data_IF_885087191917
#
_entry.id   IF_885087191917
#
_cell.length_a   1.000
_cell.length_b   1.000
_cell.length_c   1.000
_cell.angle_alpha   90.00
_cell.angle_beta   90.00
_cell.angle_gamma   90.00
#
_symmetry.space_group_name_H-M   'P 1'
#
loop_
_entity.id
_entity.type
_entity.pdbx_description
1 polymer ?
#
# COMPACT_ATOMS: atom_id res chain seq x y z
N UNK A 1 15.60 -35.61 -5.28
CA UNK A 1 15.57 -34.54 -5.32
C UNK A 1 14.17 -33.51 -4.98
N UNK A 2 14.47 -32.75 -3.64
CA UNK A 2 12.98 -32.31 -3.09
C UNK A 2 12.29 -31.62 -4.02
N UNK A 3 11.22 -31.47 -4.48
CA UNK A 3 10.20 -30.45 -5.22
C UNK A 3 10.24 -29.04 -4.47
N UNK A 4 11.21 -28.36 -4.16
CA UNK A 4 11.17 -27.28 -3.37
C UNK A 4 9.65 -26.49 -3.73
N UNK A 5 8.88 -26.48 -3.00
CA UNK A 5 7.40 -25.64 -3.40
C UNK A 5 8.07 -24.15 -3.70
N UNK A 6 8.18 -23.72 -4.73
CA UNK A 6 8.41 -22.27 -5.24
C UNK A 6 6.90 -21.50 -4.38
N UNK A 7 7.49 -20.59 -3.45
CA UNK A 7 6.83 -19.73 -2.37
C UNK A 7 6.86 -18.31 -3.34
N UNK A 8 5.84 -17.71 -2.99
CA UNK A 8 5.87 -16.18 -3.89
C UNK A 8 7.24 -15.32 -3.23
N UNK A 9 7.72 -16.08 -1.78
CA UNK A 9 9.02 -14.92 -1.03
C UNK A 9 10.54 -15.77 -1.38
N UNK A 10 10.41 -16.99 -2.18
CA UNK A 10 11.36 -17.47 -2.67
C UNK A 10 12.61 -16.77 -2.96
N UNK A 11 12.50 -15.49 -3.91
CA UNK A 11 13.39 -14.51 -3.84
C UNK A 11 14.08 -14.07 -2.63
N UNK A 12 13.56 -13.76 -1.55
CA UNK A 12 13.63 -13.60 -0.28
C UNK A 12 14.36 -14.39 0.24
N UNK A 13 14.18 -15.88 -0.21
CA UNK A 13 15.22 -16.34 0.47
C UNK A 13 16.57 -16.72 -0.03
N UNK A 14 16.29 -16.64 -1.10
CA UNK A 14 17.61 -16.89 -2.28
C UNK A 14 18.56 -16.24 -2.42
N UNK A 15 18.13 -14.22 -2.09
CA UNK A 15 18.69 -13.25 -1.53
C UNK A 15 19.51 -13.08 -0.59
N UNK A 16 18.50 -13.31 0.56
CA UNK A 16 18.95 -13.90 2.12
C UNK A 16 20.24 -14.84 2.31
N UNK A 17 20.32 -16.08 1.75
CA UNK A 17 21.25 -17.16 1.45
C UNK A 17 22.56 -16.76 0.96
N UNK A 18 22.61 -15.49 -0.04
CA UNK A 18 23.62 -14.90 -0.79
C UNK A 18 23.77 -13.59 -0.09
N UNK A 19 23.56 -13.50 1.40
CA UNK A 19 23.85 -12.44 2.15
C UNK A 19 23.63 -11.02 1.66
N UNK A 20 22.37 -11.23 0.34
CA UNK A 20 21.84 -9.68 -0.01
C UNK A 20 20.47 -9.80 1.05
N UNK A 21 20.65 -8.36 1.97
CA UNK A 21 19.13 -8.24 2.74
C UNK A 21 18.39 -7.76 1.72
N UNK A 22 17.37 -7.67 2.24
CA UNK A 22 15.73 -7.65 1.60
C UNK A 22 14.93 -7.50 2.18
N UNK A 23 13.50 -6.68 1.79
CA UNK A 23 12.61 -6.63 2.80
C UNK A 23 11.06 -6.70 1.68
N UNK A 24 10.26 -6.98 1.99
CA UNK A 24 8.59 -7.25 1.40
C UNK A 24 7.87 -5.57 1.12
N UNK A 25 7.81 -5.78 0.15
CA UNK A 25 7.48 -4.36 -0.23
C UNK A 25 5.98 -4.13 -0.64
N UNK A 26 5.15 -2.93 -0.44
CA UNK A 26 3.98 -2.70 -1.69
C UNK A 26 2.95 -3.48 -0.74
N UNK A 27 1.79 -4.52 -1.59
CA UNK A 27 0.58 -4.86 -1.40
C UNK A 27 1.24 -6.54 -0.43
N UNK A 28 2.34 -7.02 -0.03
CA UNK A 28 2.66 -8.25 0.31
C UNK A 28 2.70 -7.53 1.66
N UNK A 29 3.38 -6.17 2.16
CA UNK A 29 4.10 -5.64 3.54
C UNK A 29 3.03 -5.35 4.15
N UNK A 30 1.80 -4.55 3.41
CA UNK A 30 0.81 -4.03 4.02
C UNK A 30 -0.75 -5.16 4.55
N UNK A 31 -0.66 -5.95 3.51
CA UNK A 31 -0.88 -7.31 4.12
C UNK A 31 -1.02 -8.15 4.88
N UNK A 32 0.73 -7.76 5.27
CA UNK A 32 1.31 -8.40 6.58
C UNK A 32 0.36 -8.35 7.90
N UNK A 33 0.21 -6.98 7.60
CA UNK A 33 -0.43 -6.13 8.55
C UNK A 33 -2.06 -6.08 8.95
N UNK A 34 -2.66 -6.75 8.13
CA UNK A 34 -3.90 -7.16 7.88
C UNK A 34 -4.95 -6.59 7.08
N UNK A 35 -3.84 -5.78 6.18
CA UNK A 35 -5.05 -5.36 5.53
C UNK A 35 -4.86 -6.15 4.49
N UNK A 36 -6.55 -6.40 3.94
CA UNK A 36 -7.30 -6.92 2.73
C UNK A 36 -6.36 -6.10 1.71
N UNK A 37 -5.58 -6.85 1.44
CA UNK A 37 -5.04 -6.65 -0.52
C UNK A 37 -4.76 -7.76 -1.18
N UNK A 38 -5.43 -7.43 -2.80
CA UNK A 38 -5.24 -8.77 -3.90
C UNK A 38 -3.79 -8.03 -4.36
N UNK A 39 -2.96 -8.71 -4.21
CA UNK A 39 -1.67 -9.21 -4.78
C UNK A 39 -1.23 -9.29 -6.28
N UNK A 40 -0.60 -8.40 -6.66
CA UNK A 40 0.02 -8.49 -8.03
C UNK A 40 1.70 -8.80 -8.35
N UNK A 41 2.04 -8.20 -8.92
CA UNK A 41 3.67 -8.46 -8.60
C UNK A 41 4.17 -8.17 -7.51
N UNK A 42 4.95 -8.84 -6.65
CA UNK A 42 5.97 -9.16 -5.30
C UNK A 42 6.84 -8.11 -6.07
N UNK A 43 6.75 -7.11 -5.02
CA UNK A 43 7.92 -6.12 -4.40
C UNK A 43 8.72 -6.38 -3.18
N UNK A 44 9.77 -6.50 -3.75
CA UNK A 44 10.87 -6.42 -2.08
C UNK A 44 11.96 -5.00 -2.92
N UNK A 45 12.28 -4.38 -1.85
CA UNK A 45 13.11 -3.50 -1.48
C UNK A 45 14.80 -4.38 -1.29
N UNK A 46 15.73 -3.09 -2.06
CA UNK A 46 17.10 -4.30 -1.62
C UNK A 46 18.14 -3.16 -1.61
N UNK A 47 19.24 -2.94 -1.11
CA UNK A 47 20.22 -1.97 -1.42
C UNK A 47 21.29 -1.50 -2.75
N UNK A 48 21.16 -3.01 -3.67
CA UNK A 48 21.61 -3.09 -4.84
C UNK A 48 20.65 -3.77 -5.80
N UNK A 49 20.20 -3.27 -6.30
CA UNK A 49 19.11 -3.91 -7.51
C UNK A 49 20.00 -4.72 -8.52
N UNK A 50 20.88 -4.15 -9.49
CA UNK A 50 21.85 -5.05 -9.91
C UNK A 50 22.52 -6.03 -9.06
N UNK A 51 22.46 -5.93 -8.25
CA UNK A 51 23.62 -6.96 -6.89
C UNK A 51 22.69 -8.14 -6.99
N UNK A 52 21.41 -7.80 -6.56
CA UNK A 52 20.06 -8.93 -6.24
C UNK A 52 19.61 -9.42 -7.25
N UNK A 53 19.20 -8.76 -8.77
CA UNK A 53 18.63 -9.44 -10.15
C UNK A 53 19.81 -10.41 -10.72
N UNK A 54 21.97 -10.17 -10.43
CA UNK A 54 22.51 -11.49 -10.90
C UNK A 54 22.58 -12.48 -9.48
N UNK A 55 21.70 -12.36 -8.75
CA UNK A 55 22.14 -13.42 -7.54
C UNK A 55 20.40 -14.26 -8.16
N UNK A 56 19.40 -13.60 -8.16
CA UNK A 56 18.09 -14.07 -8.88
C UNK A 56 18.57 -15.17 -9.98
N UNK A 57 19.18 -13.97 -11.24
CA UNK A 57 19.34 -15.04 -12.44
C UNK A 57 20.67 -15.92 -12.49
N UNK A 58 20.98 -15.91 -11.55
CA UNK A 58 21.82 -17.52 -11.02
C UNK A 58 21.62 -18.23 -10.92
N UNK A 59 20.14 -17.90 -10.23
CA UNK A 59 18.94 -19.07 -9.71
C UNK A 59 18.24 -19.50 -10.79
N UNK A 60 18.44 -18.87 -12.26
CA UNK A 60 17.07 -19.45 -13.08
C UNK A 60 16.07 -18.36 -12.94
N UNK A 61 16.12 -17.54 -12.70
CA UNK A 61 15.19 -16.27 -12.81
C UNK A 61 15.64 -15.37 -14.04
N UNK A 62 14.79 -14.72 -15.02
CA UNK A 62 14.81 -13.98 -16.42
C UNK A 62 14.38 -12.89 -15.96
N UNK A 63 15.33 -11.72 -16.37
CA UNK A 63 14.96 -10.49 -16.38
C UNK A 63 14.35 -10.35 -18.08
N UNK A 64 13.40 -9.54 -17.36
CA UNK A 64 12.37 -8.80 -18.78
C UNK A 64 12.37 -7.71 -18.46
N UNK A 65 12.19 -7.21 -19.78
CA UNK A 65 11.60 -5.47 -20.24
C UNK A 65 11.34 -4.93 -18.72
N UNK A 66 11.63 -3.51 -18.52
CA UNK A 66 11.25 -2.91 -17.14
C UNK A 66 10.06 -1.95 -17.75
N UNK A 67 9.90 -1.43 -19.61
CA UNK A 67 9.15 -0.67 -19.80
C UNK A 67 7.51 -0.44 -19.71
N UNK A 68 6.77 -1.46 -19.09
CA UNK A 68 5.69 -2.02 -18.92
C UNK A 68 5.24 -2.26 -17.50
N UNK A 69 6.42 -2.45 -16.74
CA UNK A 69 6.46 -2.20 -15.21
C UNK A 69 5.61 -1.37 -14.41
N UNK A 70 4.81 -1.73 -13.68
CA UNK A 70 3.74 -0.99 -12.68
C UNK A 70 4.00 -1.18 -11.07
N UNK A 71 3.80 -0.07 -10.54
CA UNK A 71 3.26 -0.15 -8.67
C UNK A 71 1.86 -0.11 -8.94
N UNK A 72 1.31 -0.83 -8.03
CA UNK A 72 0.12 -1.22 -8.02
C UNK A 72 -0.13 -0.86 -10.04
N UNK A 73 -1.23 -0.03 -10.49
CA UNK A 73 -1.84 0.35 -11.59
C UNK A 73 -1.07 0.94 -12.34
N UNK A 74 0.04 1.66 -11.52
CA UNK A 74 0.66 2.58 -11.96
C UNK A 74 2.01 2.44 -12.47
N UNK A 75 2.45 3.06 -13.93
CA UNK A 75 3.84 2.53 -14.33
C UNK A 75 4.71 3.40 -13.41
N UNK A 76 5.82 2.34 -13.52
CA UNK A 76 6.84 2.47 -12.56
C UNK A 76 7.67 3.07 -13.33
N UNK A 77 8.39 4.56 -13.13
CA UNK A 77 9.31 5.14 -13.33
C UNK A 77 10.52 4.96 -12.94
N UNK A 78 10.80 4.80 -11.40
CA UNK A 78 12.10 4.72 -10.44
C UNK A 78 12.87 3.37 -11.19
N UNK A 79 13.99 3.33 -10.90
CA UNK A 79 15.32 2.97 -11.60
C UNK A 79 14.30 1.03 -10.64
N UNK A 80 14.27 0.40 -11.48
CA UNK A 80 14.20 -1.36 -10.57
C UNK A 80 14.86 -2.41 -11.94
N UNK A 81 14.73 -4.00 -11.39
CA UNK A 81 14.64 -4.64 -12.21
C UNK A 81 13.52 -5.82 -11.94
N UNK A 82 13.07 -6.27 -13.26
CA UNK A 82 11.62 -6.95 -13.73
C UNK A 82 11.87 -8.46 -13.84
N UNK A 83 11.77 -9.46 -12.85
CA UNK A 83 11.78 -10.57 -12.84
C UNK A 83 10.71 -11.71 -13.12
N UNK A 84 11.16 -12.31 -14.16
CA UNK A 84 10.07 -13.62 -13.93
C UNK A 84 10.45 -14.57 -13.20
N UNK A 85 9.81 -15.70 -12.67
CA UNK A 85 11.00 -16.87 -11.88
C UNK A 85 10.50 -17.80 -13.18
N UNK A 86 11.85 -19.09 -12.46
CA UNK A 86 12.02 -20.03 -13.72
C UNK A 86 11.00 -21.16 -14.19
N UNK A 87 10.76 -20.79 -15.49
CA UNK A 87 9.29 -21.77 -15.55
C UNK A 87 9.44 -23.18 -15.43
N UNK A 88 8.83 -23.58 -14.34
CA UNK A 88 8.74 -24.85 -14.22
C UNK A 88 7.76 -25.00 -15.15
N UNK A 89 8.16 -26.41 -16.03
CA UNK A 89 7.88 -26.75 -17.15
C UNK A 89 6.55 -27.98 -16.79
N UNK A 90 6.39 -28.51 -15.75
CA UNK A 90 5.99 -29.24 -15.10
C UNK A 90 4.20 -27.99 -14.14
N UNK A 91 4.50 -27.27 -14.60
CA UNK A 91 2.79 -26.08 -13.88
C UNK A 91 2.45 -25.70 -15.13
N UNK A 92 2.00 -26.56 -15.98
CA UNK A 92 0.92 -26.06 -17.02
C UNK A 92 -0.65 -25.66 -16.21
N UNK A 93 -0.34 -24.79 -15.66
CA UNK A 93 -1.68 -23.75 -15.18
C UNK A 93 -1.42 -22.75 -16.08
N UNK A 94 -2.46 -22.19 -16.56
CA UNK A 94 -2.10 -20.82 -17.56
C UNK A 94 -2.47 -19.50 -16.50
N UNK A 95 -1.21 -18.76 -16.49
CA UNK A 95 -1.63 -17.50 -15.97
C UNK A 95 -2.65 -16.65 -16.51
N UNK A 96 -3.85 -16.35 -15.89
CA UNK A 96 -4.51 -15.62 -15.96
C UNK A 96 -4.55 -14.58 -16.98
N UNK A 97 -4.66 -14.18 -18.01
CA UNK A 97 -4.53 -13.11 -19.27
C UNK A 97 -5.56 -12.33 -19.01
N UNK A 98 -5.45 -11.05 -18.86
CA UNK A 98 -6.54 -9.97 -19.57
C UNK A 98 -7.25 -10.28 -20.61
N UNK A 99 -8.16 -10.56 -20.44
CA UNK A 99 -9.18 -11.30 -21.44
C UNK A 99 -9.72 -12.24 -21.48
N UNK A 100 -9.72 -13.53 -20.47
CA UNK A 100 -10.36 -14.43 -20.36
C UNK A 100 -11.43 -14.79 -19.22
N UNK A 101 -12.20 -13.42 -19.03
CA UNK A 101 -13.39 -12.99 -18.34
C UNK A 101 -13.03 -12.35 -16.63
N UNK A 102 -13.95 -12.65 -15.94
CA UNK A 102 -13.63 -12.02 -14.22
C UNK A 102 -12.68 -12.61 -13.94
N UNK A 103 -11.93 -12.06 -13.14
CA UNK A 103 -11.14 -13.00 -12.33
C UNK A 103 -11.45 -14.09 -11.43
N UNK A 104 -10.73 -14.86 -11.06
CA UNK A 104 -11.47 -15.79 -10.68
C UNK A 104 -11.32 -15.34 -9.30
N UNK A 105 -12.20 -15.95 -8.07
CA UNK A 105 -12.48 -15.61 -6.54
C UNK A 105 -11.38 -15.81 -6.16
N UNK A 106 -10.62 -14.75 -4.88
CA UNK A 106 -9.39 -15.46 -4.55
C UNK A 106 -9.05 -16.38 -4.06
N UNK A 107 -8.14 -17.12 -4.20
CA UNK A 107 -7.94 -18.31 -3.70
C UNK A 107 -7.45 -18.24 -2.55
N UNK A 108 -7.52 -19.50 -1.73
CA UNK A 108 -7.04 -19.60 -0.33
C UNK A 108 -5.89 -20.12 -0.34
N UNK A 109 -4.86 -20.82 -1.83
CA UNK A 109 -3.77 -20.85 -1.91
C UNK A 109 -2.96 -19.38 -2.12
N UNK A 110 -1.90 -19.26 -1.55
CA UNK A 110 -1.07 -18.10 -2.06
C UNK A 110 -0.70 -18.03 -3.37
N UNK A 111 -0.42 -16.87 -3.81
CA UNK A 111 -0.51 -16.83 -5.84
C UNK A 111 0.67 -17.69 -5.93
N UNK A 112 1.27 -18.33 -7.09
CA UNK A 112 2.09 -19.50 -7.49
C UNK A 112 3.20 -18.61 -7.73
N UNK A 113 4.54 -18.81 -8.17
CA UNK A 113 5.37 -18.24 -8.54
C UNK A 113 5.35 -16.92 -9.13
N UNK A 114 5.35 -15.26 -8.24
CA UNK A 114 5.01 -14.63 -9.44
C UNK A 114 6.05 -13.44 -9.35
N UNK A 115 5.75 -12.80 -10.49
CA UNK A 115 6.49 -11.68 -11.06
C UNK A 115 7.57 -10.98 -9.97
N UNK A 116 8.43 -10.57 -10.01
CA UNK A 116 9.38 -10.03 -8.44
C UNK A 116 9.59 -8.57 -8.88
N UNK A 117 9.72 -7.52 -8.60
CA UNK A 117 9.59 -6.60 -8.89
C UNK A 117 11.17 -6.04 -7.96
N UNK A 118 12.26 -5.74 -8.36
CA UNK A 118 13.39 -5.32 -7.40
C UNK A 118 13.41 -4.02 -7.17
N UNK A 119 13.23 -3.05 -6.36
CA UNK A 119 13.64 -1.48 -6.04
C UNK A 119 14.71 -1.28 -5.17
N UNK A 120 14.98 -0.28 -5.42
CA UNK A 120 16.40 0.38 -4.81
C UNK A 120 15.63 0.98 -3.67
N UNK A 121 16.25 0.54 -2.26
CA UNK A 121 15.51 0.70 -1.00
C UNK A 121 16.11 2.58 -0.83
N UNK A 122 17.26 2.86 -1.09
CA UNK A 122 17.49 4.58 -1.48
C UNK A 122 16.53 5.47 -1.92
N UNK A 123 15.84 4.67 -3.33
CA UNK A 123 14.73 5.72 -3.94
C UNK A 123 13.05 5.41 -3.02
N UNK A 124 13.04 4.47 -2.29
CA UNK A 124 11.31 3.94 -1.26
C UNK A 124 11.83 4.73 0.14
N UNK A 125 13.31 5.65 0.53
CA UNK A 125 13.10 6.09 1.48
C UNK A 125 13.66 5.53 3.01
N UNK A 126 13.56 3.93 2.38
CA UNK A 126 14.08 2.70 3.59
C UNK A 126 15.27 2.39 3.76
N UNK A 127 15.85 2.27 5.18
CA UNK A 127 16.99 2.14 5.28
C UNK A 127 16.75 0.86 6.71
N UNK A 128 17.89 0.20 5.80
CA UNK A 128 17.93 -1.49 6.42
C UNK A 128 18.14 -1.36 7.74
N UNK A 129 17.57 -1.93 8.79
CA UNK A 129 18.46 -2.32 10.16
C UNK A 129 19.46 -3.23 9.98
N UNK A 130 20.49 -3.09 11.15
CA UNK A 130 21.74 -4.15 11.06
C UNK A 130 21.40 -5.28 11.27
N UNK A 131 20.31 -5.52 11.95
CA UNK A 131 19.73 -7.42 11.95
C UNK A 131 18.38 -7.48 11.20
N UNK A 132 18.12 -8.33 10.51
CA UNK A 132 17.10 -8.35 9.41
C UNK A 132 16.36 -9.36 10.51
N UNK A 133 15.76 -9.73 11.19
CA UNK A 133 14.63 -10.87 11.86
C UNK A 133 13.74 -11.39 10.75
N UNK A 134 13.05 -10.46 10.12
CA UNK A 134 12.08 -10.68 9.36
C UNK A 134 12.19 -10.50 7.89
N UNK A 135 11.50 -11.28 7.02
CA UNK A 135 11.35 -10.05 5.60
C UNK A 135 10.02 -8.49 5.60
N UNK A 136 9.43 -8.62 6.75
CA UNK A 136 8.62 -7.94 6.62
C UNK A 136 9.34 -6.86 7.21
N UNK A 137 9.02 -5.52 7.15
CA UNK A 137 9.11 -3.86 7.86
C UNK A 137 8.32 -4.31 9.02
N UNK A 138 8.93 -3.58 10.31
CA UNK A 138 8.64 -3.47 11.24
C UNK A 138 7.34 -2.11 11.13
N UNK A 139 6.56 -2.19 11.72
CA UNK A 139 5.26 -1.04 10.96
C UNK A 139 5.68 0.29 11.15
N UNK A 140 6.31 0.51 11.94
CA UNK A 140 6.88 1.78 12.30
C UNK A 140 7.52 2.22 11.34
N UNK A 141 8.71 1.13 10.91
CA UNK A 141 9.25 1.43 9.89
C UNK A 141 9.14 1.48 8.63
N UNK A 142 7.89 0.58 7.91
CA UNK A 142 7.34 0.78 7.09
C UNK A 142 6.20 2.19 6.69
N UNK A 143 5.24 2.30 7.64
CA UNK A 143 4.99 3.67 7.57
C UNK A 143 5.68 5.24 7.31
N UNK A 144 6.90 5.15 7.80
CA UNK A 144 7.80 6.19 7.82
C UNK A 144 8.10 6.39 6.56
N UNK A 145 9.05 4.73 5.92
CA UNK A 145 9.09 5.35 4.85
C UNK A 145 7.88 5.19 3.45
N UNK A 146 6.74 4.95 3.27
CA UNK A 146 5.49 5.02 2.94
C UNK A 146 5.49 7.10 2.83
N UNK A 147 5.55 7.24 4.28
CA UNK A 147 4.82 8.98 4.52
C UNK A 147 6.22 9.67 3.96
N UNK A 148 7.67 9.53 4.17
CA UNK A 148 9.14 9.83 3.33
C UNK A 148 8.19 9.76 2.19
N UNK A 149 8.36 8.92 0.95
CA UNK A 149 8.57 9.00 -0.17
C UNK A 149 6.99 9.35 -0.69
N UNK A 150 5.75 9.65 0.15
CA UNK A 150 4.39 10.87 -0.32
C UNK A 150 5.38 11.92 -0.34
N UNK A 151 5.67 11.96 0.85
CA UNK A 151 5.86 13.63 1.15
C UNK A 151 7.26 13.98 0.06
N UNK A 152 8.28 13.38 -0.15
CA UNK A 152 9.30 13.96 -1.45
C UNK A 152 8.92 13.94 -2.64
N UNK A 153 8.17 13.03 -3.26
CA UNK A 153 7.64 12.58 -4.34
C UNK A 153 6.80 13.74 -4.98
N UNK A 154 7.02 13.99 -6.39
CA UNK A 154 6.36 14.58 -7.22
C UNK A 154 4.76 14.68 -6.96
N UNK A 155 3.88 15.44 -6.65
CA UNK A 155 2.54 15.40 -6.92
C UNK A 155 1.69 15.05 -8.32
N UNK A 156 2.85 15.08 -9.35
CA UNK A 156 2.34 14.87 -10.61
C UNK A 156 2.28 13.42 -11.28
N UNK A 157 2.97 12.66 -10.24
CA UNK A 157 3.12 11.40 -10.28
C UNK A 157 2.03 10.26 -10.24
N UNK A 158 1.91 9.45 -10.59
CA UNK A 158 0.54 8.19 -10.17
C UNK A 158 0.72 7.71 -9.02
N UNK A 159 2.44 7.48 -9.01
CA UNK A 159 2.57 6.86 -7.88
C UNK A 159 2.47 6.82 -6.20
N UNK A 160 1.83 8.44 -6.24
CA UNK A 160 1.52 9.27 -5.11
C UNK A 160 0.08 8.74 -4.95
N UNK A 161 -1.29 8.46 -5.86
CA UNK A 161 -1.90 7.76 -5.66
C UNK A 161 -1.86 6.81 -4.73
N UNK A 162 -1.28 5.39 -5.13
CA UNK A 162 -0.66 4.52 -4.78
C UNK A 162 -0.44 4.33 -3.19
N UNK A 163 0.36 5.02 -3.12
CA UNK A 163 1.71 5.17 -1.83
C UNK A 163 0.33 5.85 -0.55
N UNK A 164 -0.72 7.17 -1.08
CA UNK A 164 -1.52 7.38 -0.36
C UNK A 164 -2.64 6.20 -0.29
N UNK A 165 -2.95 5.38 -1.01
CA UNK A 165 -4.02 3.92 -0.78
C UNK A 165 -3.44 3.41 0.14
N UNK A 166 -2.37 2.52 0.27
CA UNK A 166 -1.66 2.00 1.02
C UNK A 166 -1.49 2.50 2.73
N UNK A 167 -1.40 4.14 2.61
CA UNK A 167 -0.96 4.57 3.80
C UNK A 167 -2.70 4.96 4.50
N UNK A 168 -3.58 4.87 3.49
CA UNK A 168 -4.93 4.97 3.91
C UNK A 168 -5.42 3.86 4.66
N UNK A 169 -5.13 2.91 3.98
CA UNK A 169 -5.61 1.17 4.44
C UNK A 169 -4.79 0.86 5.06
N UNK A 170 -3.42 1.90 6.20
CA UNK A 170 -2.91 1.49 6.93
C UNK A 170 -4.07 1.49 7.74
N UNK A 171 -4.07 2.74 8.04
CA UNK A 171 -5.21 3.57 9.02
C UNK A 171 -6.79 3.04 9.31
N UNK A 172 -6.62 2.61 8.15
CA UNK A 172 -8.50 1.56 7.93
C UNK A 172 -8.29 0.78 9.19
N UNK A 173 -7.44 0.02 8.53
CA UNK A 173 -7.42 -2.28 8.99
C UNK A 173 -6.53 -2.18 10.12
N UNK A 174 -5.07 -1.31 10.18
CA UNK A 174 -4.27 -1.82 11.34
C UNK A 174 -4.85 -0.59 12.80
N UNK A 175 -5.24 -1.99 13.72
CA UNK A 175 -5.75 -1.07 15.11
C UNK A 175 -4.44 -0.19 15.78
N UNK A 176 -3.24 -0.91 15.68
CA UNK A 176 -2.39 -0.14 16.58
C UNK A 176 -2.01 1.54 15.81
N UNK A 177 -2.16 1.67 14.86
CA UNK A 177 -2.46 3.12 13.69
C UNK A 177 -3.47 4.31 14.62
N UNK A 178 -4.90 3.48 15.14
CA UNK A 178 -5.56 4.12 15.58
C UNK A 178 -5.30 4.99 16.92
N UNK A 179 -4.28 4.74 17.89
CA UNK A 179 -3.57 5.01 18.80
C UNK A 179 -2.55 6.18 18.44
N UNK A 180 -3.00 7.69 19.09
CA UNK A 180 -1.68 8.36 19.49
C UNK A 180 -0.52 8.29 19.95
N UNK A 181 -0.55 7.20 20.41
CA UNK A 181 0.97 7.13 21.49
C UNK A 181 1.57 6.09 20.29
N UNK A 182 1.08 5.44 18.99
CA UNK A 182 1.81 4.92 17.67
C UNK A 182 2.86 6.30 17.42
N UNK A 183 2.63 6.93 17.44
CA UNK A 183 3.82 8.19 17.06
C UNK A 183 5.00 8.15 17.53
N UNK A 184 4.60 7.88 19.27
CA UNK A 184 6.25 7.92 19.66
C UNK A 184 6.93 6.70 18.95
N UNK A 185 6.63 5.99 18.11
CA UNK A 185 7.75 4.98 17.58
C UNK A 185 7.83 5.31 15.97
N UNK A 186 7.19 6.09 15.38
CA UNK A 186 7.64 7.51 14.31
C UNK A 186 9.10 8.04 14.24
N UNK A 187 9.56 8.07 13.17
CA UNK A 187 10.50 9.85 13.37
C UNK A 187 9.45 10.72 13.50
N UNK A 188 10.56 11.82 14.11
CA UNK A 188 9.54 12.85 15.04
C UNK A 188 8.90 13.98 14.13
N UNK A 189 9.45 13.86 12.31
CA UNK A 189 9.02 14.75 11.93
C UNK A 189 7.76 14.07 11.55
N UNK A 190 6.86 13.15 11.18
CA UNK A 190 6.20 11.76 10.80
C UNK A 190 5.41 12.25 11.51
N UNK A 191 5.10 12.66 13.05
CA UNK A 191 4.39 12.31 14.51
C UNK A 191 3.22 12.91 14.02
N UNK A 192 3.55 14.02 13.62
CA UNK A 192 2.02 15.19 12.85
C UNK A 192 1.53 14.74 11.90
N UNK A 193 2.32 14.35 10.71
CA UNK A 193 1.49 13.81 9.78
C UNK A 193 0.42 12.35 10.94
N UNK A 194 0.33 11.76 11.86
CA UNK A 194 -0.11 10.84 12.70
C UNK A 194 -1.23 11.49 13.21
N UNK A 195 -1.22 12.12 13.89
CA UNK A 195 -2.33 13.18 14.53
C UNK A 195 -3.14 13.92 13.76
N UNK A 196 -2.77 14.47 12.36
CA UNK A 196 -3.55 15.26 11.21
C UNK A 196 -4.41 14.30 11.03
N UNK A 197 -3.66 13.11 10.71
CA UNK A 197 -4.76 11.71 10.37
C UNK A 197 -5.71 11.24 11.08
N UNK A 198 -5.59 11.09 12.68
CA UNK A 198 -6.19 10.75 13.32
C UNK A 198 -7.02 12.20 14.05
N UNK A 199 -7.22 13.36 13.38
CA UNK A 199 -8.07 14.60 13.74
C UNK A 199 -9.40 14.69 13.12
N UNK A 200 -8.98 13.73 12.01
CA UNK A 200 -10.19 13.58 10.92
C UNK A 200 -9.96 14.77 9.60
N UNK A 201 -8.34 14.63 9.26
CA UNK A 201 -8.10 15.75 8.19
C UNK A 201 -8.72 14.61 6.96
N UNK A 202 -8.99 14.73 5.85
CA UNK A 202 -8.91 14.20 4.75
C UNK A 202 -7.22 13.70 4.04
N UNK A 203 -6.87 12.66 4.74
CA UNK A 203 -5.75 12.04 4.01
C UNK A 203 -5.99 12.02 2.68
N UNK A 204 -4.73 12.20 1.88
CA UNK A 204 -4.24 11.30 0.70
C UNK A 204 -5.17 12.85 -0.65
N UNK A 205 -5.27 13.66 0.37
CA UNK A 205 -5.56 14.69 -0.89
C UNK A 205 -3.99 15.80 -1.16
N UNK A 206 -4.18 16.82 -2.37
CA UNK A 206 -3.38 17.37 -2.48
C UNK A 206 -3.53 18.42 -1.44
N UNK A 207 -4.01 19.33 -0.89
CA UNK A 207 -4.29 20.04 0.03
C UNK A 207 -3.61 19.42 1.31
N UNK A 208 -4.09 17.94 1.70
CA UNK A 208 -3.16 17.50 3.09
C UNK A 208 -2.05 17.23 2.78
N UNK A 209 -1.36 16.90 1.38
CA UNK A 209 0.24 16.28 1.39
C UNK A 209 0.93 18.00 1.08
N UNK A 210 0.64 19.30 0.73
CA UNK A 210 0.77 20.40 0.73
C UNK A 210 1.52 20.73 1.97
N UNK A 211 0.07 20.71 2.89
CA UNK A 211 0.03 20.89 4.54
C UNK A 211 1.07 20.11 5.28
N UNK A 212 1.23 18.90 5.01
CA UNK A 212 2.25 18.00 5.71
C UNK A 212 3.52 17.94 5.35
N UNK A 213 3.94 18.93 4.02
CA UNK A 213 5.12 19.12 3.52
C UNK A 213 5.54 20.20 4.65
N UNK A 214 4.84 20.80 4.22
CA UNK A 214 5.38 22.38 5.33
C UNK A 214 5.41 21.97 6.43
N UNK A 215 4.18 21.42 6.94
CA UNK A 215 4.70 21.17 8.67
C UNK A 215 5.86 20.39 9.38
N UNK A 216 6.15 19.45 8.39
CA UNK A 216 6.83 18.25 8.55
C UNK A 216 8.47 19.30 8.48
N UNK A 217 8.39 19.60 7.13
CA UNK A 217 9.81 21.16 6.93
C UNK A 217 10.29 22.11 8.22
N UNK A 218 8.94 22.54 8.45
CA UNK A 218 8.78 23.35 9.71
C UNK A 218 9.33 22.50 11.17
N UNK A 219 8.89 20.91 11.35
CA UNK A 219 9.25 20.45 12.59
C UNK A 219 11.35 20.25 12.45
N UNK A 220 11.33 19.67 11.10
CA UNK A 220 12.85 19.58 11.00
C UNK A 220 13.69 21.09 11.64
N UNK A 221 13.02 22.29 11.00
CA UNK A 221 13.80 23.44 10.75
C UNK A 221 13.60 23.90 12.68
N UNK A 222 12.62 23.31 13.56
CA UNK A 222 12.31 23.80 14.89
C UNK A 222 11.22 25.06 14.85
N UNK A 223 10.89 25.48 13.75
CA UNK A 223 9.45 26.47 13.48
C UNK A 223 8.32 25.70 14.18
N UNK A 224 8.15 24.66 14.43
CA UNK A 224 6.93 24.35 14.86
C UNK A 224 7.24 23.16 15.91
N UNK A 225 6.06 23.03 16.90
CA UNK A 225 5.94 21.73 18.16
C UNK A 225 4.38 21.23 17.74
N UNK A 226 4.61 20.31 18.27
CA UNK A 226 4.05 18.64 17.54
C UNK A 226 2.77 19.14 18.45
N UNK A 227 1.26 18.83 18.16
CA UNK A 227 0.29 19.44 18.28
C UNK A 227 -1.21 18.14 18.00
N UNK A 228 -1.55 18.36 18.50
CA UNK A 228 -3.38 17.26 18.49
C UNK A 228 -3.92 17.44 17.13
N UNK A 229 -3.76 18.73 16.55
CA UNK A 229 -4.14 19.06 15.18
C UNK A 229 -3.31 20.27 14.62
N UNK A 230 -2.82 20.20 13.54
CA UNK A 230 -1.94 21.27 12.98
C UNK A 230 -2.93 22.26 11.83
N UNK A 231 -4.04 22.34 11.54
CA UNK A 231 -4.69 22.71 10.95
C UNK A 231 -6.17 23.12 11.63
N UNK A 232 -6.69 24.53 11.36
CA UNK A 232 -7.84 24.80 12.05
C UNK A 232 -9.21 23.82 11.09
N UNK A 233 -10.32 23.54 12.38
CA UNK A 233 -11.27 21.98 11.83
C UNK A 233 -12.33 22.93 10.86
N UNK A 234 -12.21 24.54 10.93
CA UNK A 234 -13.26 24.87 10.21
C UNK A 234 -12.46 24.94 8.49
N UNK A 235 -11.19 24.19 8.41
CA UNK A 235 -10.67 24.63 7.04
C UNK A 235 -11.46 23.54 6.03
N UNK A 236 -11.82 23.81 5.25
CA UNK A 236 -12.62 22.80 4.38
C UNK A 236 -11.52 22.41 3.44
N UNK A 237 -10.58 22.97 2.52
CA UNK A 237 -9.65 22.40 2.14
C UNK A 237 -9.24 20.77 2.82
N UNK A 238 -8.47 20.86 3.98
CA UNK A 238 -8.73 19.98 4.68
C UNK A 238 -9.35 18.85 5.62
N UNK A 239 -10.47 19.55 5.84
CA UNK A 239 -11.65 18.75 6.13
C UNK A 239 -12.57 18.22 5.29
N UNK A 240 -12.79 17.87 4.46
CA UNK A 240 -13.59 17.80 3.28
C UNK A 240 -14.61 16.85 3.67
N UNK A 241 -14.51 15.32 4.78
CA UNK A 241 -15.53 14.61 4.44
C UNK A 241 -16.42 15.63 5.54
N UNK A 242 -16.25 16.24 6.53
CA UNK A 242 -17.20 17.49 7.34
C UNK A 242 -17.90 18.28 6.20
N UNK A 243 -17.70 19.10 5.45
CA UNK A 243 -18.15 19.36 4.12
C UNK A 243 -19.24 18.79 3.31
N UNK A 244 -18.71 17.66 3.21
CA UNK A 244 -19.60 16.15 2.41
C UNK A 244 -20.62 16.18 3.80
N UNK A 245 -20.56 15.97 5.06
CA UNK A 245 -21.40 15.84 5.49
C UNK A 245 -23.07 16.92 6.08
N UNK A 246 -22.16 18.18 5.73
CA UNK A 246 -22.86 19.18 6.05
C UNK A 246 -23.82 19.34 4.37
N UNK A 247 -23.02 19.27 3.53
CA UNK A 247 -23.67 19.38 2.68
C UNK A 247 -24.85 18.03 1.99
N UNK A 248 -24.47 17.08 2.27
CA UNK A 248 -25.93 15.84 2.52
C UNK A 248 -26.76 16.16 3.74
N UNK A 249 -26.54 16.97 4.96
CA UNK A 249 -27.19 17.15 5.46
C UNK A 249 -28.05 17.90 5.14
N UNK A 250 -28.10 19.39 4.62
CA UNK A 250 -28.88 20.17 3.63
C UNK A 250 -29.60 19.74 2.65
N UNK A 251 -29.34 18.78 1.80
CA UNK A 251 -29.96 18.15 0.44
C UNK A 251 -30.85 17.55 0.95
N UNK A 252 -31.37 17.26 2.24
CA UNK A 252 -32.09 16.11 2.72
C UNK A 252 -32.39 14.87 2.11
N UNK A 253 -32.75 13.45 2.86
CA UNK A 253 -32.49 12.52 2.13
C UNK A 253 -32.60 12.05 0.97
N UNK A 254 -32.19 11.60 0.00
CA UNK A 254 -32.62 11.58 -1.31
C UNK A 254 -33.95 10.79 -1.16
N UNK A 255 -34.55 10.31 -0.34
CA UNK A 255 -35.51 9.27 0.02
C UNK A 255 -36.34 10.22 1.07
N UNK A 256 -38.06 10.15 0.91
CA UNK A 256 -38.96 10.08 1.77
C UNK A 256 -38.62 8.83 2.92
N UNK A 257 -39.14 9.21 4.39
CA UNK A 257 -39.40 8.01 4.84
C UNK A 257 -40.03 6.66 3.98
N UNK A 258 -41.52 7.47 3.40
CA UNK A 258 -42.10 6.40 2.79
C UNK A 258 -41.71 5.77 1.59
N UNK A 259 -41.04 6.61 0.93
CA UNK A 259 -40.19 5.85 -0.24
C UNK A 259 -39.41 4.84 0.31
N UNK A 260 -38.38 5.27 1.31
CA UNK A 260 -37.38 4.09 1.92
C UNK A 260 -38.68 2.84 1.92
N UNK A 261 -39.48 3.45 2.96
CA UNK A 261 -40.36 1.92 3.95
C UNK A 261 -41.10 0.83 2.45
N UNK A 262 -41.55 1.77 1.55
CA UNK A 262 -42.00 1.19 0.33
C UNK A 262 -40.66 0.49 -0.66
N UNK A 263 -39.88 0.65 -0.61
CA UNK A 263 -38.78 0.18 -1.24
C UNK A 263 -38.25 -0.93 -0.66
N UNK A 264 -38.30 -1.21 0.63
CA UNK A 264 -37.84 -2.37 1.91
C UNK A 264 -38.90 -3.14 1.64
N UNK A 265 -40.01 -3.27 1.74
CA UNK A 265 -41.39 -3.75 1.22
C UNK A 265 -41.26 -4.56 -0.13
N UNK A 266 -41.15 -3.42 -1.05
CA UNK A 266 -40.67 -4.22 -2.38
C UNK A 266 -39.78 -5.39 -2.16
N UNK A 267 -38.49 -5.18 -1.67
CA UNK A 267 -37.29 -6.22 -1.74
C UNK A 267 -38.05 -6.85 -0.57
N UNK A 268 -38.67 -7.33 0.52
CA UNK A 268 -38.88 -8.30 0.92
C UNK A 268 -40.20 -9.14 0.41
N UNK A 269 -41.36 -8.18 -0.80
CA UNK A 269 -42.19 -8.99 -1.42
C UNK A 269 -41.51 -10.11 -2.40
N UNK A 270 -40.11 -9.23 -3.07
CA UNK A 270 -39.37 -9.82 -4.04
C UNK A 270 -38.71 -11.23 -3.68
N UNK A 271 -38.17 -11.02 -2.22
CA UNK A 271 -37.33 -12.32 -1.64
C UNK A 271 -38.67 -13.44 -1.49
N UNK A 272 -39.08 -13.22 -0.82
CA UNK A 272 -40.82 -13.95 -0.46
C UNK A 272 -40.99 -14.84 -1.90
N UNK A 273 -41.38 -13.94 -3.19
CA UNK A 273 -41.51 -14.81 -4.62
C UNK A 273 -40.35 -15.31 -5.02
N UNK A 274 -39.16 -15.22 -4.39
CA UNK A 274 -38.36 -16.15 -5.13
C UNK A 274 -38.01 -17.80 -4.45
N UNK A 275 -38.73 -17.98 -3.15
CA UNK A 275 -38.52 -18.87 -1.97
C UNK A 275 -40.06 -20.40 -2.25
N UNK A 276 -41.06 -19.15 -2.95
CA UNK A 276 -41.95 -20.28 -3.47
C UNK A 276 -42.47 -20.53 -4.94
#
# INVERSE_FOLDING_TARGET
>A
MATEHVTRFQPCYLLRDSNIPCVIWGEDAVGYYGVPTVVFSFYILVPDIDQAAEVLIQRGWHLEDSAQTKFGNIPLRSAHHHLTPPIDVTQNEPAWSPGMGPPPPPSKKPPGPTTTILLPASEWNFTFPSIIESFFPPLPELLDALIDKLLDGPLTDGIWNQLTVLIAYLYGYVPALKEKSFAEHLKYEHRQYHYDALSGMTTGTVPFILHEREIRDALREGRFQLCDCSADQEDESLFTAKVQARLLALNGPPFSAEEYEAEKKRELEYERSCFD
#
